data_IF_955852284018
#
_entry.id   IF_955852284018
#
_cell.length_a   1.000
_cell.length_b   1.000
_cell.length_c   1.000
_cell.angle_alpha   90.00
_cell.angle_beta   90.00
_cell.angle_gamma   90.00
#
_symmetry.space_group_name_H-M   'P 1'
#
loop_
_entity.id
_entity.type
_entity.pdbx_description
1 polymer ?
#
# COMPACT_ATOMS: atom_id res chain seq x y z
N UNK A 1 -36.68 35.77 -7.01
CA UNK A 1 -35.93 34.99 -6.03
C UNK A 1 -36.54 33.72 -5.52
N UNK A 2 -35.96 33.03 -5.99
CA UNK A 2 -36.65 31.60 -5.59
C UNK A 2 -35.69 30.74 -4.50
N UNK A 3 -36.28 30.19 -3.03
CA UNK A 3 -34.96 29.76 -2.68
C UNK A 3 -34.82 28.18 -2.88
N UNK A 4 -33.53 27.94 -3.34
CA UNK A 4 -33.30 27.07 -3.69
C UNK A 4 -33.60 25.42 -3.14
N UNK A 5 -33.44 24.54 -3.91
CA UNK A 5 -34.24 23.35 -4.19
C UNK A 5 -32.77 22.46 -3.62
N UNK A 6 -32.84 21.92 -2.34
CA UNK A 6 -31.86 21.47 -2.13
C UNK A 6 -32.11 19.79 -2.37
N UNK A 7 -31.00 19.28 -3.40
CA UNK A 7 -31.01 17.90 -3.83
C UNK A 7 -31.57 17.03 -2.84
N UNK A 8 -32.60 16.12 -2.21
CA UNK A 8 -32.63 15.33 -1.21
C UNK A 8 -32.12 14.30 -2.25
N UNK A 9 -30.86 13.48 -2.03
CA UNK A 9 -30.64 12.26 -2.12
C UNK A 9 -31.70 11.21 -1.90
N UNK A 10 -32.58 10.96 -2.90
CA UNK A 10 -33.92 9.72 -2.48
C UNK A 10 -33.55 8.89 -1.81
N UNK A 11 -34.86 8.48 -0.90
CA UNK A 11 -34.57 7.17 -0.43
C UNK A 11 -34.47 5.98 -1.41
N UNK A 12 -34.67 5.70 -2.57
CA UNK A 12 -34.74 4.72 -3.38
C UNK A 12 -33.21 4.74 -3.73
N UNK A 13 -32.11 5.40 -3.46
CA UNK A 13 -30.85 4.50 -4.08
C UNK A 13 -29.98 3.54 -2.26
N UNK A 14 -30.73 4.13 -1.58
CA UNK A 14 -30.19 3.35 -0.15
C UNK A 14 -30.46 1.92 0.22
N UNK A 15 -31.23 1.47 -0.36
CA UNK A 15 -31.65 0.09 -0.61
C UNK A 15 -30.79 -1.31 -1.56
N UNK A 16 -29.90 -0.40 -2.55
CA UNK A 16 -29.33 -1.14 -3.72
C UNK A 16 -28.56 -1.32 -3.39
N UNK A 17 -27.95 -1.27 -2.03
CA UNK A 17 -26.19 -1.78 -1.64
C UNK A 17 -26.35 -2.30 -0.39
N UNK A 18 -25.81 -3.81 -0.15
CA UNK A 18 -25.67 -4.40 0.38
C UNK A 18 -24.95 -4.09 2.03
N UNK A 19 -25.89 -3.56 3.38
CA UNK A 19 -25.50 -2.66 4.31
C UNK A 19 -24.58 -3.38 5.15
N UNK A 20 -24.54 -4.77 4.73
CA UNK A 20 -23.85 -5.92 6.06
C UNK A 20 -22.84 -5.39 5.73
N UNK A 21 -21.80 -5.16 5.15
CA UNK A 21 -19.87 -5.08 5.12
C UNK A 21 -19.72 -4.26 5.92
N UNK A 22 -20.20 -3.18 5.95
CA UNK A 22 -19.73 -1.72 6.40
C UNK A 22 -19.53 -1.84 7.95
N UNK A 23 -20.27 -2.58 8.51
CA UNK A 23 -20.11 -2.58 10.11
C UNK A 23 -19.26 -3.69 10.77
N UNK A 24 -18.59 -4.31 9.88
CA UNK A 24 -17.61 -5.61 10.29
C UNK A 24 -16.69 -5.54 9.85
N UNK A 25 -16.31 -4.87 8.47
CA UNK A 25 -14.78 -4.41 8.03
C UNK A 25 -14.03 -4.30 9.24
N UNK A 26 -12.91 -4.53 9.51
CA UNK A 26 -11.59 -4.59 10.33
C UNK A 26 -10.70 -3.93 9.06
N UNK A 27 -10.06 -2.33 9.59
CA UNK A 27 -9.43 -2.00 9.13
C UNK A 27 -8.18 -1.99 9.97
N UNK A 28 -6.88 -2.33 9.26
CA UNK A 28 -5.36 -1.83 10.16
C UNK A 28 -4.97 -1.19 9.03
N UNK A 29 -4.04 0.07 10.09
CA UNK A 29 -3.78 0.54 9.20
C UNK A 29 -2.02 0.89 9.67
N UNK A 30 -1.02 0.48 8.88
CA UNK A 30 0.38 1.03 9.03
C UNK A 30 0.90 2.18 8.59
N UNK A 31 1.89 2.99 9.56
CA UNK A 31 2.16 4.27 10.32
C UNK A 31 0.33 5.26 10.40
N UNK A 32 0.34 5.98 11.09
CA UNK A 32 -0.29 7.05 12.07
C UNK A 32 0.88 8.31 11.30
N UNK A 33 2.17 8.12 10.59
CA UNK A 33 2.83 9.58 10.73
C UNK A 33 2.40 10.55 9.01
N UNK A 34 1.55 9.59 8.57
CA UNK A 34 1.29 10.21 7.15
C UNK A 34 -0.23 11.13 7.26
N UNK A 35 0.32 12.32 6.56
CA UNK A 35 -1.08 13.35 5.87
C UNK A 35 -1.89 12.90 5.30
N UNK A 36 -1.85 11.74 4.84
CA UNK A 36 -3.18 11.13 4.65
C UNK A 36 -4.13 10.08 5.87
N UNK A 37 -3.37 9.62 6.27
CA UNK A 37 -4.10 8.46 7.03
C UNK A 37 -5.03 9.29 8.13
N UNK A 38 -5.19 10.45 8.59
CA UNK A 38 -6.30 10.86 9.54
C UNK A 38 -7.47 11.47 8.97
N UNK A 39 -7.23 12.05 7.38
CA UNK A 39 -8.51 12.57 6.61
C UNK A 39 -8.99 11.06 5.80
N UNK A 40 -8.23 10.07 6.06
CA UNK A 40 -8.51 8.51 5.43
C UNK A 40 -9.25 8.34 6.48
N UNK A 41 -9.30 8.66 7.81
CA UNK A 41 -10.09 8.05 9.05
C UNK A 41 -11.25 8.94 9.22
N UNK A 42 -11.72 9.67 8.69
CA UNK A 42 -12.91 10.49 8.57
C UNK A 42 -13.71 9.80 7.54
N UNK A 43 -13.26 9.67 6.39
CA UNK A 43 -13.45 9.48 5.20
C UNK A 43 -14.03 7.81 5.40
N UNK A 44 -13.53 7.22 5.76
CA UNK A 44 -13.76 5.76 6.19
C UNK A 44 -14.88 5.86 7.05
N UNK A 45 -14.94 6.27 8.42
CA UNK A 45 -16.07 6.69 8.99
C UNK A 45 -17.47 7.33 8.57
N UNK A 46 -17.26 8.13 7.41
CA UNK A 46 -18.25 8.57 6.21
C UNK A 46 -19.26 7.01 5.89
N UNK A 47 -17.90 5.95 4.98
CA UNK A 47 -18.95 4.93 5.21
C UNK A 47 -19.14 4.07 5.77
N UNK A 48 -18.98 4.28 7.15
CA UNK A 48 -19.84 3.49 8.38
C UNK A 48 -19.02 2.46 9.19
N UNK A 49 -17.57 2.71 8.36
CA UNK A 49 -16.26 1.26 9.42
C UNK A 49 -16.24 1.67 10.88
N UNK A 50 -16.68 0.34 11.42
CA UNK A 50 -16.34 0.92 12.90
C UNK A 50 -14.80 0.49 13.56
N UNK A 51 -14.55 -0.81 12.48
CA UNK A 51 -12.98 -1.42 13.58
C UNK A 51 -11.86 -0.76 12.93
N UNK A 52 -11.06 -0.05 13.54
CA UNK A 52 -9.80 0.59 12.89
C UNK A 52 -8.46 0.72 14.09
N UNK A 53 -7.65 0.17 13.80
CA UNK A 53 -6.46 -0.23 14.20
C UNK A 53 -5.04 0.53 13.45
N UNK A 54 -4.86 1.58 14.46
CA UNK A 54 -3.63 2.03 14.56
C UNK A 54 -2.18 1.65 14.72
N UNK A 55 -1.49 1.73 13.59
CA UNK A 55 0.09 1.08 13.82
C UNK A 55 1.13 2.16 13.56
N UNK A 56 2.15 2.57 14.87
CA UNK A 56 2.57 3.89 14.31
C UNK A 56 3.71 3.76 15.85
N UNK A 57 5.19 3.70 15.76
CA UNK A 57 6.03 3.68 16.67
C UNK A 57 6.48 5.33 17.05
N UNK A 58 5.83 6.35 16.54
CA UNK A 58 6.43 7.56 16.35
C UNK A 58 5.68 8.60 18.05
N UNK A 59 6.25 9.61 18.30
CA UNK A 59 5.51 10.26 18.80
C UNK A 59 5.09 11.55 18.09
N UNK A 60 3.96 12.30 18.65
CA UNK A 60 3.09 13.53 17.89
C UNK A 60 3.88 14.89 18.39
N UNK A 61 4.79 14.92 16.97
CA UNK A 61 5.35 16.39 17.44
C UNK A 61 4.89 17.81 16.86
N UNK A 62 5.42 19.05 16.97
CA UNK A 62 4.73 20.10 16.80
C UNK A 62 4.54 20.49 15.48
N UNK A 63 5.10 20.15 14.16
CA UNK A 63 4.67 20.26 12.68
C UNK A 63 3.51 19.24 12.66
N UNK A 64 3.10 18.27 13.03
CA UNK A 64 1.95 17.12 13.08
C UNK A 64 0.85 17.82 12.86
N UNK A 65 0.65 18.84 14.12
CA UNK A 65 -1.21 18.94 13.74
C UNK A 65 -1.79 19.95 12.70
N UNK A 66 -0.90 20.43 12.46
CA UNK A 66 -1.18 21.03 10.76
C UNK A 66 -1.34 20.44 9.87
N UNK A 67 -1.02 19.10 9.96
CA UNK A 67 -0.58 18.03 8.73
C UNK A 67 -1.40 17.31 8.73
N UNK A 68 -1.36 16.29 10.02
CA UNK A 68 -2.02 15.51 10.69
C UNK A 68 -3.29 16.05 11.46
N UNK A 69 -4.66 15.43 10.71
CA UNK A 69 -6.26 16.54 11.49
C UNK A 69 -6.39 15.57 12.84
N UNK A 70 -5.63 14.24 13.36
CA UNK A 70 -6.38 13.44 14.29
C UNK A 70 -5.25 14.10 15.46
N UNK A 71 -4.37 14.88 15.64
CA UNK A 71 -3.38 15.82 16.47
C UNK A 71 -3.87 17.04 16.69
N UNK A 72 -3.65 17.07 18.13
CA UNK A 72 -3.86 18.76 18.49
C UNK A 72 -2.64 19.71 18.69
N UNK A 73 -2.41 20.72 19.24
CA UNK A 73 -1.11 21.30 19.64
C UNK A 73 -0.63 20.59 21.31
N UNK A 74 -1.96 20.01 22.06
CA UNK A 74 -1.66 19.46 23.10
C UNK A 74 -1.12 18.29 23.26
N UNK A 75 -1.13 17.63 22.16
CA UNK A 75 -0.72 16.29 21.67
C UNK A 75 0.65 15.85 22.21
N UNK A 76 1.76 17.69 21.54
CA UNK A 76 2.71 17.74 20.99
C UNK A 76 4.03 17.47 22.46
N UNK A 77 3.23 18.39 23.15
CA UNK A 77 3.62 18.91 24.85
C UNK A 77 4.67 17.30 24.84
N UNK A 78 5.30 17.94 26.11
CA UNK A 78 6.25 16.96 27.64
C UNK A 78 6.93 15.94 26.39
N UNK A 79 7.17 16.21 24.83
CA UNK A 79 7.72 15.38 24.61
C UNK A 79 7.03 14.78 23.42
N UNK A 80 5.47 14.81 23.35
CA UNK A 80 4.89 13.96 22.40
C UNK A 80 4.16 12.69 22.79
N UNK A 81 2.90 12.67 22.57
CA UNK A 81 2.40 11.45 22.79
C UNK A 81 2.87 10.61 21.79
N UNK A 82 2.72 8.94 22.41
CA UNK A 82 2.38 8.32 21.11
C UNK A 82 1.26 8.52 19.80
N UNK A 83 1.58 8.16 18.60
CA UNK A 83 0.87 8.81 17.73
C UNK A 83 -0.05 7.30 17.46
N UNK A 84 -0.23 6.36 17.59
CA UNK A 84 -0.85 5.34 16.97
C UNK A 84 -2.12 5.37 18.54
N UNK A 85 -2.28 5.53 19.43
CA UNK A 85 -2.77 5.39 21.25
C UNK A 85 -3.67 6.76 20.65
N UNK A 86 -2.91 7.60 20.28
CA UNK A 86 -3.30 9.17 20.28
C UNK A 86 -4.24 9.31 19.18
N UNK A 87 -4.30 8.73 18.45
CA UNK A 87 -4.88 9.07 17.12
C UNK A 87 -6.24 7.61 17.26
N UNK A 88 -6.34 6.93 17.97
CA UNK A 88 -7.05 5.63 18.50
C UNK A 88 -8.02 7.03 19.25
N UNK A 89 -7.69 7.64 20.32
CA UNK A 89 -7.69 8.33 21.50
C UNK A 89 -8.94 9.38 20.53
N UNK A 90 -8.18 10.40 19.56
CA UNK A 90 -8.91 11.61 19.11
C UNK A 90 -10.43 10.94 17.82
N UNK A 91 -9.91 9.72 17.18
CA UNK A 91 -10.72 9.38 16.60
C UNK A 91 -12.38 8.82 17.53
N UNK A 92 -12.01 8.39 18.61
CA UNK A 92 -13.23 8.17 19.55
C UNK A 92 -13.91 9.47 20.05
N UNK A 93 -13.44 11.05 19.93
CA UNK A 93 -13.66 11.92 20.13
C UNK A 93 -14.51 12.40 19.10
N UNK A 94 -14.22 11.79 17.80
CA UNK A 94 -15.08 12.43 16.90
C UNK A 94 -16.55 11.45 16.59
N UNK A 95 -16.34 10.16 16.90
CA UNK A 95 -17.13 9.48 16.87
C UNK A 95 -17.46 8.49 17.91
N UNK A 96 -18.00 8.48 18.83
CA UNK A 96 -17.70 7.63 20.15
C UNK A 96 -17.96 6.01 19.63
N UNK A 97 -18.71 6.20 18.51
CA UNK A 97 -19.34 4.23 18.03
C UNK A 97 -18.20 4.01 17.58
N UNK A 98 -16.90 3.92 17.29
CA UNK A 98 -16.18 3.83 16.59
C UNK A 98 -15.20 2.58 17.98
N UNK A 99 -14.79 1.53 17.17
CA UNK A 99 -13.78 0.52 17.89
C UNK A 99 -12.77 0.46 17.36
N UNK A 100 -11.88 1.81 17.60
CA UNK A 100 -10.66 2.60 17.21
C UNK A 100 -9.24 1.52 18.51
N UNK A 101 -8.57 1.27 17.90
CA UNK A 101 -7.31 0.43 18.43
C UNK A 101 -6.08 1.62 18.48
N UNK A 102 -4.54 1.47 18.91
CA UNK A 102 -3.45 2.14 18.49
C UNK A 102 -2.23 0.91 19.08
N UNK A 103 -1.67 0.52 18.52
CA UNK A 103 -0.31 -0.11 19.08
C UNK A 103 1.19 0.91 18.13
N UNK A 104 1.72 1.23 19.37
CA UNK A 104 3.06 1.25 18.70
C UNK A 104 3.90 -0.26 19.02
N UNK A 105 4.17 -0.19 17.55
CA UNK A 105 4.78 -1.03 16.57
C UNK A 105 5.76 -0.90 15.79
N UNK A 106 7.23 -0.89 16.19
CA UNK A 106 8.34 -1.09 14.95
C UNK A 106 8.45 -2.00 14.23
N UNK A 107 8.03 -1.64 13.14
CA UNK A 107 8.26 -2.75 11.89
C UNK A 107 9.72 -2.56 11.03
N UNK A 108 10.18 -3.92 11.22
CA UNK A 108 11.43 -3.75 10.68
C UNK A 108 11.70 -3.97 9.45
N UNK A 109 12.72 -3.13 8.74
CA UNK A 109 13.28 -2.74 7.64
C UNK A 109 14.27 -3.64 6.71
N UNK A 110 14.22 -3.74 5.37
CA UNK A 110 15.01 -4.51 4.78
C UNK A 110 16.28 -3.74 4.72
N UNK A 111 17.91 -3.89 5.19
CA UNK A 111 19.07 -3.38 5.23
C UNK A 111 19.25 -2.75 6.09
N UNK A 112 18.30 -2.99 7.44
CA UNK A 112 18.38 -2.21 8.40
C UNK A 112 18.36 -3.28 9.87
N UNK A 113 19.90 -3.79 10.26
CA UNK A 113 19.96 -4.77 11.65
C UNK A 113 18.82 -4.82 12.55
N UNK A 114 18.60 -5.50 12.99
CA UNK A 114 17.71 -5.94 14.22
C UNK A 114 18.68 -5.18 15.59
N UNK A 115 18.59 -4.42 16.35
CA UNK A 115 18.84 -4.10 17.48
C UNK A 115 19.22 -5.29 18.69
N UNK A 116 17.59 -5.52 18.94
CA UNK A 116 17.29 -6.48 19.51
C UNK A 116 16.24 -6.95 19.00
N UNK A 117 17.11 -8.80 18.71
CA UNK A 117 15.73 -9.71 18.25
C UNK A 117 14.40 -9.94 18.45
N UNK A 118 14.37 -10.16 20.13
CA UNK A 118 13.37 -10.38 20.98
C UNK A 118 12.25 -9.35 20.65
N UNK A 119 12.49 -7.88 20.77
CA UNK A 119 11.14 -7.20 20.22
C UNK A 119 11.43 -7.40 18.83
N UNK A 120 11.88 -7.19 17.86
CA UNK A 120 11.56 -7.59 16.64
C UNK A 120 10.50 -8.71 16.45
N UNK A 121 10.72 -9.59 16.76
CA UNK A 121 9.75 -10.94 17.03
C UNK A 121 8.80 -10.59 17.37
N UNK A 122 8.91 -9.99 19.19
CA UNK A 122 7.70 -9.89 19.22
C UNK A 122 6.72 -8.61 18.66
N UNK A 123 7.42 -7.89 17.85
CA UNK A 123 6.75 -7.18 17.17
C UNK A 123 6.31 -7.24 15.92
N UNK A 124 7.29 -8.18 14.73
CA UNK A 124 6.81 -9.31 14.11
C UNK A 124 5.03 -9.97 13.98
N UNK A 125 5.72 -10.59 15.16
CA UNK A 125 4.03 -11.37 15.93
C UNK A 125 3.08 -10.39 15.66
N UNK A 126 2.92 -9.28 16.71
CA UNK A 126 1.71 -8.46 16.62
C UNK A 126 1.29 -8.16 15.47
N UNK A 127 2.15 -7.58 14.57
CA UNK A 127 2.18 -7.08 13.49
C UNK A 127 1.17 -8.15 12.75
N UNK A 128 1.54 -9.45 12.27
CA UNK A 128 1.28 -10.77 11.59
C UNK A 128 -0.02 -10.98 12.26
N UNK A 129 -0.51 -11.12 13.38
CA UNK A 129 -1.48 -11.41 14.26
C UNK A 129 -3.08 -10.21 13.86
N UNK A 130 -2.34 -8.81 14.01
CA UNK A 130 -3.18 -7.89 13.28
C UNK A 130 -3.59 -7.62 11.72
N UNK A 131 -2.76 -8.25 10.86
CA UNK A 131 -2.77 -8.27 9.36
C UNK A 131 -3.68 -9.44 9.32
N UNK A 132 -3.91 -10.62 10.21
CA UNK A 132 -4.86 -11.89 10.31
C UNK A 132 -6.05 -11.64 10.79
N UNK A 133 -6.07 -10.28 11.81
CA UNK A 133 -7.39 -10.32 12.43
C UNK A 133 -7.86 -9.17 11.81
N UNK A 134 -7.38 -8.47 10.57
CA UNK A 134 -8.11 -7.18 9.63
C UNK A 134 -8.65 -7.83 8.13
N UNK A 135 -9.25 -7.22 7.45
CA UNK A 135 -10.01 -7.22 6.34
C UNK A 135 -9.22 -6.97 5.21
N UNK A 136 -8.98 -5.64 5.29
CA UNK A 136 -8.07 -4.04 4.51
C UNK A 136 -6.87 -3.72 5.60
N UNK A 137 -5.81 -3.82 5.08
CA UNK A 137 -4.59 -3.43 5.36
C UNK A 137 -4.22 -1.78 4.40
N UNK A 138 -3.73 -1.03 4.82
CA UNK A 138 -3.37 0.37 4.31
C UNK A 138 -1.96 0.01 4.94
N UNK A 139 -1.38 0.71 3.56
CA UNK A 139 0.00 0.87 3.84
C UNK A 139 0.37 2.27 3.94
N UNK A 140 0.24 2.91 4.45
CA UNK A 140 0.48 4.61 4.94
C UNK A 140 1.68 5.11 5.18
N UNK A 141 2.69 4.39 5.08
CA UNK A 141 3.98 4.63 5.17
C UNK A 141 5.64 5.83 5.02
N UNK A 142 5.91 5.82 5.27
CA UNK A 142 6.83 6.85 4.64
C UNK A 142 7.79 6.46 3.52
N UNK A 143 8.69 5.22 3.65
CA UNK A 143 9.64 4.87 3.47
C UNK A 143 9.23 3.56 2.60
N UNK A 144 10.00 3.24 1.75
CA UNK A 144 9.74 1.95 1.17
C UNK A 144 9.76 0.97 1.47
N UNK A 145 10.61 0.91 2.52
CA UNK A 145 11.77 -0.54 3.04
C UNK A 145 10.51 -0.81 4.27
N UNK A 146 10.19 0.22 4.96
CA UNK A 146 9.00 -0.37 5.37
C UNK A 146 7.80 -0.80 5.18
N UNK A 147 7.10 -0.58 3.57
CA UNK A 147 6.08 -0.81 3.26
C UNK A 147 6.43 -2.59 3.13
N UNK A 148 7.62 -3.07 3.08
CA UNK A 148 8.34 -4.35 2.48
C UNK A 148 7.27 -5.41 3.71
N UNK A 149 7.74 -5.23 4.87
CA UNK A 149 6.94 -6.17 5.44
C UNK A 149 5.60 -6.76 5.87
N UNK A 150 4.96 -5.43 5.70
CA UNK A 150 3.44 -5.68 5.70
C UNK A 150 2.98 -5.95 3.99
N UNK A 151 3.69 -5.63 2.95
CA UNK A 151 3.57 -6.08 1.48
C UNK A 151 3.42 -7.82 1.80
N UNK A 152 4.86 -8.14 2.19
CA UNK A 152 4.79 -9.75 2.04
C UNK A 152 3.81 -10.07 2.89
N UNK A 153 3.55 -9.51 3.88
CA UNK A 153 2.59 -10.44 5.17
C UNK A 153 1.16 -10.44 5.19
N UNK A 154 0.67 -9.10 3.67
CA UNK A 154 -0.37 -9.16 3.51
C UNK A 154 -0.94 -10.49 2.21
N UNK A 155 0.47 -10.45 1.44
CA UNK A 155 0.17 -11.34 0.41
C UNK A 155 0.57 -13.07 0.82
N UNK A 156 1.30 -13.04 1.44
CA UNK A 156 0.75 -14.89 2.80
C UNK A 156 -0.86 -14.68 3.19
N UNK A 157 -0.73 -13.78 3.88
CA UNK A 157 -2.56 -14.05 4.71
C UNK A 157 -3.78 -13.57 3.47
N UNK A 158 -3.36 -13.85 2.23
CA UNK A 158 -4.58 -13.02 1.29
C UNK A 158 -5.62 -12.54 1.61
N UNK A 159 -5.02 -11.33 2.24
CA UNK A 159 -5.31 -9.65 2.80
C UNK A 159 -5.59 -9.13 1.61
N UNK A 160 -6.34 -8.16 1.28
CA UNK A 160 -6.47 -6.76 0.44
C UNK A 160 -5.79 -5.58 0.97
N UNK A 161 -4.62 -5.90 0.15
CA UNK A 161 -3.61 -4.30 1.11
C UNK A 161 -3.80 -3.29 -0.14
N UNK A 162 -4.02 -2.03 0.50
CA UNK A 162 -4.43 -0.69 -0.28
C UNK A 162 -2.73 0.11 0.28
N UNK A 163 -1.99 0.32 -0.82
CA UNK A 163 -0.64 1.25 -0.64
C UNK A 163 -1.10 2.54 -1.08
N UNK A 164 -1.05 3.54 -0.53
CA UNK A 164 -0.74 5.07 -0.68
C UNK A 164 0.65 5.78 -0.47
N UNK A 165 1.52 6.00 -1.29
CA UNK A 165 2.41 6.90 -1.81
C UNK A 165 2.20 8.58 -1.69
N UNK A 166 3.17 9.23 -1.45
CA UNK A 166 3.25 10.89 -2.08
C UNK A 166 4.66 11.29 -2.34
N UNK A 167 5.21 11.59 -3.11
CA UNK A 167 5.75 12.32 -4.20
C UNK A 167 5.42 13.94 -3.43
N UNK A 168 6.61 15.00 -4.07
CA UNK A 168 6.51 16.33 -3.87
C UNK A 168 4.96 16.91 -4.30
N UNK A 169 4.77 16.51 -5.59
CA UNK A 169 3.40 17.01 -6.18
C UNK A 169 2.90 16.14 -7.16
N UNK A 170 3.15 14.16 -6.86
CA UNK A 170 2.31 13.66 -7.51
C UNK A 170 1.93 12.52 -6.16
N UNK A 171 1.01 11.65 -6.68
CA UNK A 171 0.77 10.17 -5.70
C UNK A 171 0.87 8.72 -6.25
N UNK A 172 0.71 8.23 -5.63
CA UNK A 172 0.20 6.77 -5.84
C UNK A 172 -0.82 6.37 -5.02
N UNK A 173 -1.54 5.69 -5.64
CA UNK A 173 -2.53 4.53 -4.38
C UNK A 173 -3.02 3.53 -5.63
N UNK A 174 -2.39 2.14 -4.95
CA UNK A 174 -3.08 1.10 -5.48
C UNK A 174 -2.72 -0.07 -4.27
N UNK A 175 -4.25 -1.35 -5.48
CA UNK A 175 -4.29 -2.31 -4.12
C UNK A 175 -3.45 -2.89 -5.18
N UNK A 176 -3.42 -4.10 -4.20
CA UNK A 176 -2.34 -5.44 -4.25
C UNK A 176 -3.11 -6.02 -5.08
N UNK A 177 -2.79 -7.69 -5.82
CA UNK A 177 -3.12 -8.93 -5.92
C UNK A 177 -2.81 -9.66 -5.09
N UNK A 178 -3.97 -10.49 -4.84
CA UNK A 178 -4.11 -11.72 -3.92
C UNK A 178 -3.77 -12.65 -4.47
N UNK A 179 -2.96 -13.33 -3.90
CA UNK A 179 -2.75 -14.90 -4.25
C UNK A 179 -3.81 -15.79 -4.55
N UNK A 180 -4.27 -16.31 -5.16
CA UNK A 180 -5.19 -17.91 -5.00
C UNK A 180 -6.56 -17.50 -6.11
N UNK A 181 -5.82 -17.22 -7.28
CA UNK A 181 -7.01 -17.91 -8.81
C UNK A 181 -7.63 -18.81 -8.35
N UNK A 182 -8.45 -19.13 -8.90
CA UNK A 182 -9.02 -20.62 -9.16
C UNK A 182 -8.03 -21.45 -9.95
N UNK A 183 -7.92 -22.50 -9.30
CA UNK A 183 -6.78 -23.72 -10.11
C UNK A 183 -7.90 -24.33 -11.47
N UNK A 184 -9.35 -23.51 -11.81
CA UNK A 184 -9.96 -23.76 -12.53
C UNK A 184 -9.62 -23.57 -13.81
N UNK A 185 -9.26 -24.27 -15.31
CA UNK A 185 -8.77 -24.12 -16.31
C UNK A 185 -10.18 -23.59 -17.48
N UNK A 186 -11.33 -23.62 -16.65
CA UNK A 186 -12.70 -23.19 -17.57
C UNK A 186 -12.74 -21.46 -17.16
N UNK A 187 -11.92 -21.14 -16.21
CA UNK A 187 -12.15 -20.02 -15.77
C UNK A 187 -11.30 -18.61 -16.49
N UNK A 188 -11.35 -17.54 -16.95
CA UNK A 188 -10.07 -16.88 -18.00
C UNK A 188 -9.06 -16.36 -16.57
N UNK A 189 -7.82 -17.07 -16.82
CA UNK A 189 -6.53 -16.55 -15.84
C UNK A 189 -6.77 -15.57 -15.29
N UNK A 190 -7.49 -14.50 -14.70
CA UNK A 190 -7.23 -13.14 -13.94
C UNK A 190 -5.85 -13.19 -13.32
N UNK A 191 -5.66 -12.54 -14.83
CA UNK A 191 -4.32 -12.38 -14.55
C UNK A 191 -3.56 -11.62 -13.08
N UNK A 192 -2.92 -11.87 -12.26
CA UNK A 192 -2.65 -11.57 -10.85
C UNK A 192 -2.21 -10.18 -10.98
N UNK A 193 -2.47 -9.24 -10.49
CA UNK A 193 -1.95 -8.08 -10.08
C UNK A 193 -0.63 -8.11 -9.31
N UNK A 194 0.09 -6.88 -9.88
CA UNK A 194 1.29 -6.93 -9.08
C UNK A 194 1.26 -6.05 -7.30
N UNK A 195 1.90 -6.37 -6.72
CA UNK A 195 2.30 -5.16 -5.74
C UNK A 195 2.83 -4.56 -5.75
N UNK A 196 3.47 -3.29 -4.84
CA UNK A 196 4.44 -2.13 -4.83
C UNK A 196 5.37 -2.58 -5.33
N UNK A 197 6.08 -3.28 -5.06
CA UNK A 197 7.51 -3.94 -5.47
C UNK A 197 7.65 -4.88 -7.22
N UNK A 198 6.50 -5.08 -7.40
CA UNK A 198 6.69 -5.89 -9.05
C UNK A 198 7.47 -5.34 -9.80
N UNK A 199 6.60 -3.55 -10.19
CA UNK A 199 7.42 -2.68 -10.74
C UNK A 199 8.98 -2.68 -10.97
N UNK A 200 9.37 -2.87 -10.31
CA UNK A 200 10.75 -2.93 -9.87
C UNK A 200 12.02 -3.88 -9.94
N UNK A 201 12.96 -2.99 -10.05
CA UNK A 201 13.80 -4.51 -10.71
C UNK A 201 15.47 -4.37 -9.75
N UNK A 202 14.90 -3.79 -8.86
CA UNK A 202 15.83 -3.58 -7.53
C UNK A 202 15.38 -4.04 -6.42
N UNK A 203 16.00 -4.39 -5.25
CA UNK A 203 15.05 -4.85 -3.80
C UNK A 203 15.07 -3.62 -2.81
N UNK A 204 14.11 -3.80 -2.03
CA UNK A 204 14.45 -2.71 -0.89
C UNK A 204 15.37 -3.07 -0.60
N UNK A 205 16.57 -1.64 -0.61
CA UNK A 205 17.66 -1.18 0.27
C UNK A 205 17.27 -0.05 1.31
N UNK A 206 18.49 0.05 2.04
CA UNK A 206 18.48 1.81 2.59
C UNK A 206 18.59 2.83 1.65
N UNK A 207 17.39 3.22 1.47
CA UNK A 207 16.90 4.31 0.85
C UNK A 207 16.90 5.45 1.39
N UNK A 208 17.48 5.68 2.84
CA UNK A 208 17.34 6.85 3.62
C UNK A 208 17.86 7.82 3.33
N UNK A 209 19.38 7.57 2.73
CA UNK A 209 20.66 7.97 1.66
C UNK A 209 20.46 8.85 1.01
N UNK A 210 19.20 8.42 -0.35
CA UNK A 210 19.50 8.54 -1.54
C UNK A 210 17.99 8.83 -2.76
N UNK A 211 16.90 8.83 -2.05
CA UNK A 211 15.51 9.10 -3.39
C UNK A 211 14.98 10.08 -2.94
N UNK A 212 13.71 10.28 -3.95
CA UNK A 212 13.16 11.76 -3.32
C UNK A 212 10.90 11.26 -3.67
N UNK A 213 10.92 10.47 -4.19
CA UNK A 213 9.63 10.14 -4.21
C UNK A 213 9.02 9.60 -2.78
N UNK A 214 9.65 8.95 -1.63
CA UNK A 214 9.21 8.53 -0.68
C UNK A 214 9.56 9.25 0.64
N UNK A 215 10.74 10.03 0.56
CA UNK A 215 11.79 10.48 1.65
C UNK A 215 11.73 12.01 2.41
N UNK A 216 10.52 12.78 1.96
CA UNK A 216 10.09 13.99 2.18
C UNK A 216 8.52 14.24 2.27
N UNK A 217 7.92 13.68 3.22
CA UNK A 217 6.74 13.85 3.60
C UNK A 217 6.50 15.02 4.53
N UNK A 218 7.33 16.09 4.49
CA UNK A 218 7.14 17.54 5.10
C UNK A 218 6.96 18.58 4.11
N UNK A 219 7.88 17.35 2.72
CA UNK A 219 7.71 19.01 1.60
C UNK A 219 6.75 18.88 0.78
N UNK A 220 5.83 17.63 0.96
CA UNK A 220 4.81 17.14 -0.20
C UNK A 220 3.85 18.63 -0.22
N UNK A 221 3.18 18.60 -1.16
CA UNK A 221 1.78 20.14 -0.83
C UNK A 221 0.78 19.70 -0.15
N UNK A 222 0.15 20.24 0.36
CA UNK A 222 -0.76 19.55 1.43
C UNK A 222 -1.66 19.43 0.99
N UNK A 223 -2.35 19.69 -0.27
CA UNK A 223 -3.75 19.05 -0.88
C UNK A 223 -3.69 17.55 -1.32
N UNK A 224 -2.37 17.33 -1.57
CA UNK A 224 -2.13 16.01 -2.51
C UNK A 224 -2.55 14.66 -1.19
N UNK A 225 -1.94 14.66 0.49
CA UNK A 225 -2.40 13.93 1.16
C UNK A 225 -3.63 13.50 0.80
N UNK A 226 -4.75 14.80 1.00
CA UNK A 226 -6.46 14.37 0.82
C UNK A 226 -6.68 13.65 -0.13
N UNK A 227 -6.29 13.93 -1.09
CA UNK A 227 -6.72 13.75 -2.67
C UNK A 227 -6.30 11.90 -2.78
N UNK A 228 -4.92 11.63 -1.82
CA UNK A 228 -4.55 9.94 -1.68
C UNK A 228 -5.37 9.29 -1.06
N UNK A 229 -5.45 9.86 0.23
CA UNK A 229 -6.55 9.46 1.56
C UNK A 229 -7.82 9.04 0.61
N UNK A 230 -8.17 10.14 0.11
CA UNK A 230 -10.08 9.97 -0.51
C UNK A 230 -9.82 8.35 -1.88
N UNK A 231 -9.40 8.52 -2.52
CA UNK A 231 -8.87 7.54 -3.74
C UNK A 231 -8.96 6.21 -2.89
N UNK A 232 -7.70 6.24 -2.01
CA UNK A 232 -7.47 4.72 -1.65
C UNK A 232 -8.94 4.30 -0.36
N UNK A 233 -9.63 5.04 -0.50
CA UNK A 233 -10.81 4.67 0.79
C UNK A 233 -11.86 4.55 -0.23
N UNK A 234 -11.72 5.41 -1.28
CA UNK A 234 -13.15 4.76 -2.66
C UNK A 234 -12.57 3.46 -3.34
N UNK A 235 -11.56 3.50 -3.24
CA UNK A 235 -10.71 2.60 -4.25
C UNK A 235 -11.38 1.17 -3.06
N UNK A 236 -10.81 0.80 -1.81
CA UNK A 236 -11.39 -0.44 -0.64
C UNK A 236 -12.77 -0.31 -0.92
N UNK A 237 -13.64 0.47 -0.93
CA UNK A 237 -15.12 0.64 -0.94
C UNK A 237 -15.77 -0.19 -2.12
N UNK A 238 -14.99 0.10 -3.39
CA UNK A 238 -15.16 0.22 -4.74
C UNK A 238 -14.61 -1.61 -4.96
N UNK A 239 -13.87 -1.74 -4.16
CA UNK A 239 -13.21 -3.18 -4.66
C UNK A 239 -14.34 -4.03 -3.30
N UNK A 240 -14.58 -3.64 -2.36
CA UNK A 240 -15.47 -4.34 -1.50
C UNK A 240 -16.69 -4.67 -1.55
N UNK A 241 -17.07 -3.96 -2.88
CA UNK A 241 -18.64 -4.04 -3.30
C UNK A 241 -18.68 -5.08 -5.05
N UNK A 242 -17.49 -5.39 -5.20
CA UNK A 242 -16.77 -6.41 -6.57
C UNK A 242 -17.29 -7.51 -5.98
N UNK A 243 -18.05 -8.61 -6.72
CA UNK A 243 -18.48 -9.99 -6.26
C UNK A 243 -17.06 -10.58 -6.36
N UNK A 244 -16.21 -10.56 -6.88
CA UNK A 244 -14.77 -10.99 -6.42
C UNK A 244 -13.76 -10.27 -5.76
N UNK A 245 -14.20 -9.16 -5.26
CA UNK A 245 -13.72 -8.87 -3.67
C UNK A 245 -12.48 -8.59 -4.24
N UNK A 246 -11.58 -8.69 -3.14
CA UNK A 246 -9.76 -8.08 -3.59
C UNK A 246 -9.32 -9.15 -4.63
N UNK A 247 -9.69 -10.36 -5.53
CA UNK A 247 -9.57 -10.75 -6.55
C UNK A 247 -10.42 -10.25 -7.92
N UNK A 248 -10.98 -9.49 -7.30
CA UNK A 248 -11.71 -8.03 -9.26
C UNK A 248 -10.13 -8.02 -9.83
N UNK A 249 -10.71 -7.95 -11.34
CA UNK A 249 -9.69 -7.65 -12.32
C UNK A 249 -9.96 -6.45 -12.16
N UNK A 250 -7.98 -5.72 -12.48
CA UNK A 250 -7.89 -3.91 -12.54
C UNK A 250 -8.53 -3.56 -14.39
N UNK A 251 -9.32 -2.27 -13.64
CA UNK A 251 -10.13 -1.17 -15.14
C UNK A 251 -8.77 -0.74 -15.71
N UNK A 252 -8.47 -0.51 -16.74
CA UNK A 252 -7.92 0.44 -17.63
C UNK A 252 -8.58 1.86 -18.19
N UNK A 253 -7.85 2.89 -18.37
CA UNK A 253 -8.87 3.70 -19.27
C UNK A 253 -9.39 2.84 -20.52
N UNK A 254 -8.30 2.41 -21.41
CA UNK A 254 -8.63 1.65 -22.71
C UNK A 254 -9.49 0.67 -22.47
N UNK A 255 -9.57 0.02 -21.57
CA UNK A 255 -11.29 -1.08 -21.08
C UNK A 255 -11.46 -0.70 -20.10
N UNK A 256 -12.03 0.45 -19.60
CA UNK A 256 -13.33 0.21 -19.06
C UNK A 256 -14.28 -0.94 -19.03
N UNK A 257 -14.06 -1.68 -17.40
CA UNK A 257 -15.55 -2.14 -17.53
C UNK A 257 -16.99 -1.25 -17.65
N UNK A 258 -16.67 -1.46 -19.09
CA UNK A 258 -18.42 -0.58 -19.71
C UNK A 258 -19.64 -1.81 -19.11
N UNK A 259 -20.98 -1.16 -18.57
CA UNK A 259 -21.62 -1.97 -18.17
C UNK A 259 -22.35 -3.00 -19.30
N UNK A 260 -21.75 -3.38 -20.40
CA UNK A 260 -22.09 -4.48 -21.39
C UNK A 260 -22.75 -6.09 -20.81
N UNK A 261 -23.56 -6.00 -19.91
CA UNK A 261 -24.25 -7.03 -19.84
C UNK A 261 -23.91 -8.71 -19.50
N UNK A 262 -22.46 -8.22 -19.46
CA UNK A 262 -22.12 -9.80 -18.98
C UNK A 262 -20.78 -10.00 -18.21
N UNK A 263 -20.36 -8.87 -17.41
CA UNK A 263 -19.31 -8.99 -16.67
C UNK A 263 -19.90 -8.04 -14.85
N UNK A 264 -20.10 -8.87 -13.94
CA UNK A 264 -20.66 -7.94 -12.61
C UNK A 264 -19.66 -6.63 -12.45
N UNK A 265 -19.44 -5.63 -13.19
CA UNK A 265 -19.03 -4.30 -12.68
C UNK A 265 -18.99 -3.85 -11.25
N UNK A 266 -18.19 -3.06 -10.62
CA UNK A 266 -18.88 -2.43 -9.05
C UNK A 266 -19.73 -1.81 -9.29
N UNK A 267 -20.68 -1.59 -8.67
CA UNK A 267 -22.04 -0.34 -8.67
C UNK A 267 -21.25 1.05 -7.96
N UNK A 268 -19.90 1.20 -7.62
CA UNK A 268 -19.26 2.52 -7.75
C UNK A 268 -18.64 2.98 -8.81
N UNK A 269 -18.26 2.14 -9.45
CA UNK A 269 -17.79 2.47 -11.15
C UNK A 269 -16.26 1.74 -11.06
N UNK A 270 -15.37 2.49 -11.47
CA UNK A 270 -14.19 1.40 -11.83
C UNK A 270 -13.60 1.16 -10.97
N UNK A 271 -12.59 -0.17 -10.69
CA UNK A 271 -11.88 -0.74 -9.98
C UNK A 271 -10.10 -0.71 -10.52
N UNK A 272 -9.42 0.32 -10.10
CA UNK A 272 -8.38 -0.02 -11.03
C UNK A 272 -7.36 -0.48 -10.05
N UNK A 273 -5.66 -0.83 -10.74
CA UNK A 273 -4.88 -1.41 -10.07
C UNK A 273 -4.25 -0.30 -9.36
N UNK A 274 -4.05 0.26 -10.50
CA UNK A 274 -3.18 1.64 -9.89
C UNK A 274 -3.57 3.41 -10.29
N UNK A 275 -3.88 3.88 -9.26
CA UNK A 275 -3.72 5.61 -9.64
C UNK A 275 -3.06 6.27 -9.29
N UNK A 276 -2.33 7.10 -10.21
CA UNK A 276 -1.41 8.14 -10.44
C UNK A 276 -1.75 9.38 -10.77
N UNK A 277 -1.56 10.55 -9.44
CA UNK A 277 -2.42 11.91 -10.08
C UNK A 277 -0.66 12.52 -9.64
N UNK A 278 -1.32 13.57 -10.32
CA UNK A 278 0.26 14.89 -10.74
C UNK A 278 -0.54 15.90 -10.41
N UNK A 279 -0.33 16.87 -9.40
CA UNK A 279 -1.12 17.78 -8.92
C UNK A 279 -0.61 19.20 -9.85
N UNK A 280 0.55 19.28 -10.64
CA UNK A 280 1.08 19.94 -11.77
C UNK A 280 0.36 19.90 -13.01
N UNK A 281 -0.45 19.16 -13.56
CA UNK A 281 -1.34 18.75 -14.67
C UNK A 281 -2.97 18.36 -14.09
N UNK A 282 -2.82 18.68 -12.21
CA UNK A 282 -4.35 18.20 -12.34
C UNK A 282 -4.73 16.96 -13.33
N UNK A 283 -3.98 16.19 -13.10
CA UNK A 283 -3.88 14.70 -14.45
C UNK A 283 -4.42 13.53 -13.50
N UNK A 284 -5.21 12.56 -13.68
CA UNK A 284 -4.77 10.98 -12.85
C UNK A 284 -4.97 10.06 -14.06
N UNK A 285 -3.87 9.07 -14.29
CA UNK A 285 -3.39 7.97 -14.86
C UNK A 285 -3.88 6.88 -13.99
N UNK A 286 -4.63 5.44 -14.67
CA UNK A 286 -5.07 4.03 -14.38
C UNK A 286 -3.87 3.02 -15.07
N UNK A 287 -3.14 2.67 -14.21
CA UNK A 287 -2.24 1.80 -14.79
C UNK A 287 -2.57 0.28 -14.24
N UNK A 288 -2.53 -0.84 -15.10
CA UNK A 288 -2.68 -2.20 -13.96
C UNK A 288 -1.24 -2.96 -15.16
N UNK A 289 -0.65 -3.33 -13.56
CA UNK A 289 0.75 -4.27 -14.03
C UNK A 289 -0.05 -5.73 -13.13
N UNK A 290 0.64 -6.23 -13.87
CA UNK A 290 0.80 -7.66 -13.21
C UNK A 290 1.94 -8.50 -11.99
N UNK A 291 1.81 -9.38 -11.70
CA UNK A 291 2.38 -9.58 -10.76
C UNK A 291 3.41 -10.71 -11.43
N UNK A 292 4.66 -9.79 -10.39
CA UNK A 292 6.23 -10.43 -11.23
C UNK A 292 6.79 -11.76 -10.45
N UNK A 293 7.26 -12.53 -11.28
CA UNK A 293 7.48 -14.17 -10.58
C UNK A 293 8.84 -14.02 -10.21
N UNK A 294 9.55 -12.78 -10.17
CA UNK A 294 10.77 -12.35 -9.23
C UNK A 294 10.89 -11.44 -8.44
N UNK A 295 9.60 -10.97 -7.85
CA UNK A 295 9.23 -9.92 -7.14
C UNK A 295 9.83 -10.01 -5.56
N UNK A 296 10.32 -9.37 -5.25
CA UNK A 296 11.08 -9.37 -3.54
C UNK A 296 10.03 -9.34 -2.46
N UNK A 297 8.79 -9.32 -3.11
CA UNK A 297 7.60 -9.32 -1.53
C UNK A 297 6.41 -10.24 -2.11
N UNK A 298 5.62 -10.18 -3.07
CA UNK A 298 4.61 -11.12 -3.56
C UNK A 298 4.61 -12.40 -4.28
N UNK A 299 6.25 -12.33 -4.83
CA UNK A 299 6.78 -13.86 -5.58
C UNK A 299 6.04 -15.42 -5.03
N UNK A 300 5.69 -16.19 -5.42
CA UNK A 300 5.36 -17.67 -4.78
C UNK A 300 6.57 -18.11 -4.25
N UNK A 301 8.07 -17.99 -4.57
CA UNK A 301 9.42 -18.13 -4.09
C UNK A 301 9.52 -17.19 -2.33
N UNK A 302 9.22 -16.20 -2.53
CA UNK A 302 9.29 -15.47 -1.10
C UNK A 302 8.53 -15.87 -0.34
N UNK A 303 6.94 -16.25 -0.80
CA UNK A 303 5.71 -16.81 0.16
C UNK A 303 6.11 -18.28 0.77
N UNK A 304 6.75 -19.02 -0.05
CA UNK A 304 7.29 -20.07 0.04
C UNK A 304 8.51 -20.44 1.37
N UNK A 305 9.71 -19.36 1.16
CA UNK A 305 10.50 -18.94 2.10
C UNK A 305 9.90 -18.70 3.62
N UNK A 306 8.84 -17.74 3.36
CA UNK A 306 8.70 -17.36 5.00
C UNK A 306 8.23 -18.24 5.27
N UNK A 307 7.20 -19.05 4.76
CA UNK A 307 5.92 -19.96 5.58
C UNK A 307 7.25 -21.01 5.53
N UNK A 308 7.96 -21.41 5.27
CA UNK A 308 8.83 -22.58 5.54
C UNK A 308 9.95 -22.16 6.99
N UNK A 309 10.34 -21.19 6.91
CA UNK A 309 11.42 -20.62 8.03
C UNK A 309 11.00 -19.52 8.66
N UNK A 310 10.20 -18.69 8.66
CA UNK A 310 9.40 -18.22 9.14
C UNK A 310 10.38 -16.55 9.62
N UNK A 311 10.02 -16.35 10.92
CA UNK A 311 11.15 -15.33 11.62
C UNK A 311 12.57 -15.47 10.94
N UNK A 312 13.39 -16.53 10.81
CA UNK A 312 14.67 -16.49 10.53
C UNK A 312 14.55 -16.45 8.91
N UNK A 313 13.62 -16.50 7.93
CA UNK A 313 13.71 -15.98 7.04
C UNK A 313 13.69 -14.26 6.90
N UNK A 314 12.82 -13.82 7.84
CA UNK A 314 12.32 -12.38 7.64
C UNK A 314 14.12 -11.24 8.26
N UNK A 315 14.10 -12.68 9.31
CA UNK A 315 15.63 -12.16 10.04
C UNK A 315 17.23 -11.64 9.00
N UNK A 316 16.88 -12.77 8.17
CA UNK A 316 17.97 -12.47 6.91
C UNK A 316 17.80 -11.53 5.86
N UNK A 317 16.49 -11.12 5.39
CA UNK A 317 16.34 -10.15 4.86
C UNK A 317 16.19 -8.74 5.76
N UNK A 318 16.40 -9.02 7.04
CA UNK A 318 16.32 -7.45 7.45
C UNK A 318 18.52 -6.70 7.25
N UNK A 319 19.09 -8.09 7.75
CA UNK A 319 20.22 -7.99 7.76
C UNK A 319 21.14 -7.98 6.74
N UNK A 320 20.79 -8.73 5.76
CA UNK A 320 21.38 -8.24 4.44
C UNK A 320 19.94 -8.15 3.14
N UNK A 321 20.53 -6.90 2.57
CA UNK A 321 19.36 -6.33 1.19
C UNK A 321 19.33 -7.52 0.17
N UNK A 322 20.82 -7.88 0.21
CA UNK A 322 20.80 -9.22 -1.18
C UNK A 322 20.40 -10.47 -1.31
N UNK A 323 20.26 -10.88 0.07
CA UNK A 323 19.77 -11.83 0.64
C UNK A 323 18.02 -11.80 -0.32
N UNK A 324 17.15 -10.96 -0.30
CA UNK A 324 15.75 -11.28 -1.37
C UNK A 324 16.16 -11.56 -2.80
N UNK A 325 17.05 -10.62 -3.30
CA UNK A 325 17.29 -10.99 -4.81
C UNK A 325 17.92 -12.44 -5.36
N UNK A 326 18.62 -12.68 -3.97
CA UNK A 326 18.96 -13.93 -4.56
C UNK A 326 18.04 -15.44 -4.12
N UNK A 327 16.78 -14.98 -3.06
CA UNK A 327 15.91 -15.81 -3.11
C UNK A 327 14.76 -15.86 -4.34
N UNK A 328 14.60 -14.26 -5.17
CA UNK A 328 13.85 -14.16 -6.12
C UNK A 328 14.33 -14.65 -7.25
N UNK A 329 15.81 -14.97 -7.43
CA UNK A 329 16.65 -15.04 -8.47
C UNK A 329 16.71 -13.89 -9.20
N UNK A 330 16.72 -12.27 -8.82
CA UNK A 330 17.14 -11.05 -9.24
C UNK A 330 18.44 -10.82 -9.65
N UNK A 331 19.19 -11.70 -8.48
CA UNK A 331 20.62 -11.42 -8.87
C UNK A 331 21.58 -11.86 -9.70
N UNK A 332 20.99 -13.38 -10.49
CA UNK A 332 21.43 -14.28 -11.48
C UNK A 332 21.14 -13.12 -12.87
N UNK A 333 20.14 -12.54 -12.53
CA UNK A 333 19.73 -11.98 -13.96
C UNK A 333 19.95 -10.52 -14.00
N UNK A 334 20.55 -9.83 -12.70
CA UNK A 334 21.47 -8.99 -13.02
C UNK A 334 22.55 -8.89 -13.34
N UNK A 335 23.16 -10.63 -13.41
CA UNK A 335 24.66 -10.91 -13.56
C UNK A 335 24.33 -11.21 -15.05
N UNK A 336 23.39 -11.93 -15.73
CA UNK A 336 23.12 -12.44 -17.07
C UNK A 336 23.30 -10.94 -17.89
N UNK A 337 22.23 -9.71 -17.20
CA UNK A 337 22.18 -8.52 -17.78
C UNK A 337 23.26 -7.76 -17.90
N UNK A 338 24.32 -7.60 -17.30
CA UNK A 338 25.72 -6.88 -16.73
C UNK A 338 26.33 -7.63 -17.80
N UNK A 339 26.83 -9.14 -18.33
CA UNK A 339 27.77 -9.78 -18.77
C UNK A 339 27.25 -9.34 -20.07
N UNK A 340 25.94 -9.24 -20.48
CA UNK A 340 25.44 -8.84 -22.18
C UNK A 340 25.83 -7.51 -22.39
N UNK A 341 25.43 -6.48 -21.50
CA UNK A 341 26.03 -5.00 -21.72
C UNK A 341 27.59 -5.06 -21.79
N UNK A 342 28.73 -5.78 -21.02
CA UNK A 342 29.91 -5.44 -21.02
C UNK A 342 30.23 -6.88 -22.63
N UNK A 343 29.57 -7.55 -22.72
CA UNK A 343 29.90 -7.71 -24.60
C UNK A 343 29.23 -7.14 -25.12
N UNK A 344 28.29 -6.48 -25.30
CA UNK A 344 27.94 -5.40 -26.59
C UNK A 344 29.34 -4.11 -26.48
N UNK A 345 29.51 -3.62 -25.41
CA UNK A 345 31.01 -2.67 -24.92
C UNK A 345 32.10 -3.67 -25.92
N UNK A 346 32.50 -4.37 -25.11
CA UNK A 346 33.82 -5.16 -26.53
C UNK A 346 33.23 -5.62 -27.79
N UNK A 347 31.92 -5.04 -28.08
CA UNK A 347 31.86 -5.32 -29.77
C UNK A 347 32.10 -4.24 -30.65
N UNK A 348 31.62 -3.17 -29.65
CA UNK A 348 31.45 -1.53 -30.30
C UNK A 348 33.32 -1.48 -30.17
N UNK A 349 34.26 -2.39 -29.15
CA UNK A 349 35.82 -1.28 -29.29
C UNK A 349 36.85 -2.41 -30.82
N UNK A 350 36.14 -3.06 -31.17
CA UNK A 350 36.43 -4.33 -31.87
C UNK A 350 36.16 -3.40 -33.40
N UNK A 351 35.62 -2.45 -34.06
CA UNK A 351 35.39 -1.60 -34.96
C UNK A 351 36.34 -1.00 -35.92
N UNK A 352 37.17 -0.42 -34.76
CA UNK A 352 37.65 0.83 -35.27
C UNK A 352 38.82 0.76 -35.68
N UNK A 353 40.12 -0.65 -36.30
CA UNK A 353 40.86 -0.44 -35.98
C UNK A 353 41.34 -1.12 -37.90
N UNK A 354 40.05 -1.10 -39.17
CA UNK A 354 40.55 -1.09 -40.37
C UNK A 354 40.34 -0.08 -41.32
N UNK A 355 41.21 1.10 -41.13
CA UNK A 355 41.28 2.44 -42.22
C UNK A 355 42.54 2.99 -42.06
N UNK A 356 43.31 2.30 -42.16
CA UNK A 356 44.41 2.88 -43.12
C UNK A 356 45.25 1.59 -43.85
N UNK A 357 45.26 1.59 -45.23
CA UNK A 357 46.14 1.39 -46.34
C UNK A 357 45.65 2.38 -47.66
#
# INVERSE_FOLDING_TARGET
MAPGSILTIGENQRDKVPFAWRRNTRVLRGACSFVTGTLFDCSIQGWGVRNITFVDNATVSFSNPVRQPLFFFEDSLDGGKPKAETAATNLKKVYPGVNAQGFSISIPMPGHPITSETQARSDVSKLTDLIQEHDVVFLLMDSRESRWLPSLLGSAKGKLVINAALGFDTYLVMRHGVPGGSSDPSLPVTEQLGCYFCNDVVAPTDSLTDRTLDQQCTVTRPGLSAVASALAVELMVSVLHHELGPRAPADTAASPSAPEASAPGSPLGLIPHQIRGFLGTFSNMLIAGRAYDRCTACSSKVREAYEKNGFDFLRRAFDDPAYLEEVTGLAKLKEESDALLDADDWAAEGEDSEAEI
#
